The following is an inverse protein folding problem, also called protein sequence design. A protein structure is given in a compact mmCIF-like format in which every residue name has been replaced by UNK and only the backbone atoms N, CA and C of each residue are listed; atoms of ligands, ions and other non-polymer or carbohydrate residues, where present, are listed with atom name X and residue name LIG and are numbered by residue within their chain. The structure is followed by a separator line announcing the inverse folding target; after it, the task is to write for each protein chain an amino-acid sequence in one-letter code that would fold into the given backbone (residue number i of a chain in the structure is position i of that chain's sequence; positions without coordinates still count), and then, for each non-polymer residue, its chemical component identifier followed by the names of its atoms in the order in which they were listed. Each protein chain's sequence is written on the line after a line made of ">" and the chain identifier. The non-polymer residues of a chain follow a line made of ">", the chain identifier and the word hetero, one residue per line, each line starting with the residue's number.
data_IF_673056632393
#
_entry.id   IF_673056632393
#
_cell.length_a   1.000
_cell.length_b   1.000
_cell.length_c   1.000
_cell.angle_alpha   90.00
_cell.angle_beta   90.00
_cell.angle_gamma   90.00
#
_symmetry.space_group_name_H-M   'P 1'
#
loop_
_entity.id
_entity.type
_entity.pdbx_description
1 polymer ?
#
# COMPACT_ATOMS: atom_id res chain seq x y z
N UNK A 1 -17.13 -10.23 -6.45
CA UNK A 1 -16.35 -10.80 -5.52
C UNK A 1 -16.30 -12.30 -5.62
N UNK A 2 -15.06 -12.63 -4.83
CA UNK A 2 -15.37 -14.18 -4.59
C UNK A 2 -15.96 -13.93 -3.16
N UNK A 3 -16.92 -15.30 -2.94
CA UNK A 3 -17.45 -15.40 -1.12
C UNK A 3 -15.56 -15.80 -0.41
N UNK A 4 -15.51 -15.82 -0.69
CA UNK A 4 -13.82 -15.98 -0.27
C UNK A 4 -13.00 -14.34 0.18
N UNK A 5 -12.93 -13.66 -0.48
CA UNK A 5 -12.45 -12.25 -0.14
C UNK A 5 -13.23 -11.57 1.42
N UNK A 6 -12.43 -11.44 1.98
CA UNK A 6 -13.05 -10.82 3.41
C UNK A 6 -13.46 -9.66 3.17
N UNK A 7 -13.63 -8.79 2.33
CA UNK A 7 -14.23 -7.67 2.04
C UNK A 7 -15.58 -7.54 2.03
N UNK A 8 -16.09 -8.93 1.66
CA UNK A 8 -17.88 -9.32 0.96
C UNK A 8 -18.28 -8.67 2.37
N UNK A 9 -17.59 -8.29 3.36
CA UNK A 9 -18.76 -8.79 4.87
C UNK A 9 -19.37 -7.23 4.58
N UNK A 10 -18.61 -6.01 4.34
CA UNK A 10 -19.01 -4.99 4.30
C UNK A 10 -18.27 -4.56 2.91
N UNK A 11 -18.69 -4.72 2.03
CA UNK A 11 -18.19 -4.11 0.77
C UNK A 11 -19.99 -4.69 -0.47
N UNK A 12 -20.14 -3.67 -0.89
CA UNK A 12 -21.36 -3.52 -1.10
C UNK A 12 -20.55 -3.07 -2.96
N UNK A 13 -20.76 -3.45 -4.20
CA UNK A 13 -20.05 -3.28 -5.42
C UNK A 13 -21.09 -3.47 -6.70
N UNK A 14 -20.43 -2.81 -7.47
CA UNK A 14 -21.04 -3.42 -8.94
C UNK A 14 -19.70 -2.70 -9.98
N UNK A 15 -20.00 -3.69 -11.43
CA UNK A 15 -18.79 -3.45 -12.33
C UNK A 15 -19.49 -2.90 -13.63
N UNK A 16 -18.91 -1.95 -14.44
CA UNK A 16 -18.98 -2.07 -15.60
C UNK A 16 -18.15 -1.63 -16.68
N UNK A 17 -18.63 -2.56 -17.89
CA UNK A 17 -17.77 -2.05 -19.29
C UNK A 17 -18.16 -1.72 -20.08
N UNK A 18 -17.36 -0.68 -20.98
CA UNK A 18 -17.79 0.28 -22.09
C UNK A 18 -17.47 -0.89 -22.99
N UNK A 19 -18.67 -0.46 -24.28
CA UNK A 19 -18.30 -1.28 -25.52
C UNK A 19 -18.63 -0.31 -26.87
N UNK A 20 -17.71 -0.55 -27.69
CA UNK A 20 -17.42 0.29 -29.03
C UNK A 20 -17.75 -0.76 -29.73
N UNK A 21 -18.59 -0.69 -30.87
CA UNK A 21 -18.84 -1.81 -32.05
C UNK A 21 -18.72 -2.64 -31.37
N UNK A 22 -19.15 -3.40 -30.31
CA UNK A 22 -18.85 -4.65 -29.81
C UNK A 22 -17.71 -5.05 -29.30
N UNK A 23 -16.56 -4.23 -28.98
CA UNK A 23 -15.50 -4.30 -28.35
C UNK A 23 -15.61 -3.82 -27.16
N UNK A 24 -14.62 -4.50 -25.96
CA UNK A 24 -14.58 -3.78 -24.64
C UNK A 24 -13.22 -2.80 -25.05
N UNK A 25 -13.74 -1.72 -24.54
CA UNK A 25 -12.83 -0.32 -24.57
C UNK A 25 -12.46 0.50 -23.40
N UNK A 26 -13.26 -0.35 -22.11
CA UNK A 26 -12.93 -0.04 -20.88
C UNK A 26 -13.99 -0.42 -19.77
N UNK A 27 -13.83 -0.01 -18.53
CA UNK A 27 -13.83 -0.96 -17.05
C UNK A 27 -14.03 0.05 -16.05
N UNK A 28 -15.12 -0.12 -14.82
CA UNK A 28 -15.24 0.67 -13.69
C UNK A 28 -15.45 -0.34 -13.06
N UNK A 29 -15.40 -0.57 -11.90
CA UNK A 29 -15.99 -0.32 -10.68
C UNK A 29 -16.60 0.23 -9.41
N UNK A 30 -17.32 0.26 -8.49
CA UNK A 30 -17.54 1.30 -7.93
C UNK A 30 -18.83 0.53 -6.50
N UNK A 31 -18.39 0.69 -5.30
CA UNK A 31 -18.45 0.53 -4.32
C UNK A 31 -18.84 1.17 -3.27
N UNK A 32 -19.83 0.82 -2.27
CA UNK A 32 -20.28 1.22 -0.78
C UNK A 32 -19.35 0.37 0.13
N UNK A 33 -18.66 0.91 1.16
CA UNK A 33 -18.03 0.65 2.28
C UNK A 33 -18.23 0.98 3.55
N UNK A 34 -19.19 -0.56 4.18
CA UNK A 34 -20.12 0.23 5.14
C UNK A 34 -19.27 0.62 6.83
N UNK A 35 -17.80 0.33 6.52
CA UNK A 35 -17.19 0.54 7.34
C UNK A 35 -16.45 2.03 7.20
N UNK A 36 -16.23 2.38 6.35
CA UNK A 36 -16.02 3.56 5.81
C UNK A 36 -17.56 4.42 6.18
N UNK A 37 -18.40 4.33 5.84
CA UNK A 37 -19.97 4.48 5.98
C UNK A 37 -20.06 5.05 7.57
N UNK A 38 -19.70 4.04 8.41
CA UNK A 38 -19.68 4.07 9.92
C UNK A 38 -19.05 5.34 10.68
N UNK A 39 -17.97 5.48 10.15
CA UNK A 39 -16.56 6.75 10.25
C UNK A 39 -17.23 8.25 9.91
N UNK A 40 -17.61 8.13 8.58
CA UNK A 40 -17.33 8.91 7.20
C UNK A 40 -18.39 9.41 7.29
N UNK A 41 -19.77 9.18 7.27
CA UNK A 41 -21.02 9.16 6.57
C UNK A 41 -21.67 8.22 5.93
N UNK A 42 -23.12 8.34 5.88
CA UNK A 42 -23.68 7.33 4.94
C UNK A 42 -23.69 7.35 3.75
N UNK A 43 -23.43 8.74 3.31
CA UNK A 43 -23.64 9.39 2.11
C UNK A 43 -21.96 9.61 1.32
N UNK A 44 -21.13 8.61 1.84
CA UNK A 44 -20.12 8.06 0.91
C UNK A 44 -19.90 7.18 -0.24
N UNK A 45 -19.31 6.99 -0.54
CA UNK A 45 -19.02 5.62 -2.40
C UNK A 45 -17.88 5.82 -2.58
N UNK A 46 -17.30 5.40 -3.61
CA UNK A 46 -16.12 4.71 -3.84
C UNK A 46 -15.96 4.29 -5.53
N UNK A 47 -15.13 4.68 -6.13
CA UNK A 47 -15.07 4.19 -7.46
C UNK A 47 -13.53 3.50 -7.18
N UNK A 48 -12.92 2.38 -8.38
CA UNK A 48 -11.88 2.00 -8.58
C UNK A 48 -12.17 1.00 -9.85
N UNK A 49 -10.53 0.25 -10.35
CA UNK A 49 -9.94 -0.91 -11.33
C UNK A 49 -10.88 -0.52 -12.70
N UNK A 50 -10.67 1.32 -12.83
CA UNK A 50 -10.76 2.03 -13.67
C UNK A 50 -9.64 1.83 -14.86
N UNK A 51 -9.61 1.03 -15.46
CA UNK A 51 -9.23 0.78 -17.10
C UNK A 51 -9.59 1.47 -18.47
N UNK A 52 -9.31 2.15 -19.48
CA UNK A 52 -9.75 2.69 -20.20
C UNK A 52 -8.96 3.64 -21.53
N UNK A 53 -9.53 2.56 -22.57
CA UNK A 53 -8.74 3.62 -24.11
C UNK A 53 -8.67 5.02 -23.84
N UNK A 54 -7.66 5.52 -24.44
CA UNK A 54 -7.04 7.10 -24.17
C UNK A 54 -8.64 7.94 -25.06
N UNK A 55 -9.90 7.86 -24.52
CA UNK A 55 -10.98 8.86 -25.16
C UNK A 55 -11.86 9.05 -24.21
N UNK A 56 -12.10 10.48 -23.73
CA UNK A 56 -12.90 11.64 -22.76
C UNK A 56 -14.23 10.52 -23.08
N UNK A 57 -14.57 10.01 -23.92
CA UNK A 57 -16.19 10.00 -23.92
C UNK A 57 -16.41 8.64 -23.18
N UNK A 58 -15.46 7.94 -23.12
CA UNK A 58 -15.24 6.06 -22.67
C UNK A 58 -15.02 6.45 -20.86
N UNK A 59 -14.11 7.07 -20.97
CA UNK A 59 -14.40 7.98 -18.94
C UNK A 59 -15.69 8.02 -18.84
N UNK A 60 -16.34 9.25 -19.54
CA UNK A 60 -17.39 9.40 -18.85
C UNK A 60 -18.88 8.72 -19.03
N UNK A 61 -18.62 7.99 -20.02
CA UNK A 61 -19.76 6.75 -19.84
C UNK A 61 -19.40 5.94 -18.38
N UNK A 62 -18.38 5.50 -18.56
CA UNK A 62 -18.51 4.59 -17.12
C UNK A 62 -18.16 5.51 -15.63
N UNK A 63 -17.29 6.52 -15.53
CA UNK A 63 -18.08 7.19 -14.67
C UNK A 63 -19.99 7.47 -14.75
N UNK A 64 -20.07 7.77 -15.46
CA UNK A 64 -21.66 8.45 -15.16
C UNK A 64 -22.57 7.23 -14.65
N UNK A 65 -22.30 5.86 -15.77
CA UNK A 65 -22.61 4.58 -14.78
C UNK A 65 -22.55 4.55 -13.33
N UNK A 66 -21.40 4.34 -12.77
CA UNK A 66 -20.88 4.40 -11.56
C UNK A 66 -21.39 5.35 -10.89
N UNK A 67 -21.18 6.86 -11.17
CA UNK A 67 -21.87 7.86 -9.93
C UNK A 67 -23.56 7.56 -10.19
N UNK A 68 -24.30 7.50 -11.19
CA UNK A 68 -25.93 7.02 -11.68
C UNK A 68 -26.25 5.59 -10.11
N UNK A 69 -25.21 4.72 -10.35
CA UNK A 69 -25.68 3.67 -9.52
C UNK A 69 -24.81 3.93 -7.67
N UNK A 70 -24.39 4.48 -7.70
CA UNK A 70 -23.70 5.59 -6.00
C UNK A 70 -24.73 6.21 -5.74
N UNK A 71 -25.24 6.96 -6.16
CA UNK A 71 -26.54 8.01 -6.02
C UNK A 71 -27.93 7.12 -5.95
N UNK A 72 -27.73 5.95 -6.58
CA UNK A 72 -28.91 5.51 -6.50
C UNK A 72 -29.14 4.41 -4.81
N UNK A 73 -27.68 4.48 -4.24
CA UNK A 73 -27.11 3.61 -3.03
C UNK A 73 -27.55 4.69 -1.85
N UNK A 74 -27.42 5.74 -2.19
CA UNK A 74 -27.88 6.79 -1.46
C UNK A 74 -26.28 7.88 -0.96
N UNK A 75 -24.98 7.63 -2.35
CA UNK A 75 -23.93 8.50 -2.13
C UNK A 75 -24.32 9.75 -2.74
N UNK A 76 -23.22 10.90 -2.11
CA UNK A 76 -23.51 12.11 -1.88
C UNK A 76 -22.11 12.93 -3.02
N UNK A 77 -21.25 11.74 -2.03
CA UNK A 77 -20.02 11.77 -2.28
C UNK A 77 -18.70 11.12 -2.76
N UNK A 78 -18.09 10.76 -3.84
CA UNK A 78 -17.24 9.90 -4.35
C UNK A 78 -15.90 10.07 -4.43
N UNK A 79 -15.12 8.99 -3.46
CA UNK A 79 -13.79 9.46 -3.86
C UNK A 79 -12.67 8.10 -4.32
N UNK A 80 -11.90 8.18 -4.75
CA UNK A 80 -11.14 6.58 -5.21
C UNK A 80 -9.84 7.18 -6.05
N UNK A 81 -9.11 6.34 -6.81
CA UNK A 81 -9.63 4.38 -6.75
C UNK A 81 -9.01 3.94 -5.12
N UNK A 82 -9.91 3.14 -4.86
CA UNK A 82 -9.67 2.18 -3.63
C UNK A 82 -9.72 0.73 -3.77
N UNK A 83 -9.30 -0.30 -4.25
CA UNK A 83 -9.54 -1.65 -4.59
C UNK A 83 -9.72 -2.06 -3.41
N UNK A 84 -11.42 -2.27 -3.54
CA UNK A 84 -11.85 -2.76 -2.24
C UNK A 84 -12.03 -2.28 -1.15
N UNK A 85 -11.09 -1.63 0.13
CA UNK A 85 -10.66 -0.85 0.82
C UNK A 85 -9.36 0.07 0.97
N UNK A 86 -9.24 1.12 1.33
CA UNK A 86 -8.13 1.83 1.81
C UNK A 86 -7.15 0.74 1.89
N UNK A 87 -7.03 -0.01 2.36
CA UNK A 87 -5.89 -0.88 2.93
C UNK A 87 -5.24 -2.28 1.84
N UNK A 88 -5.95 -2.02 1.01
CA UNK A 88 -5.70 -2.79 -0.50
C UNK A 88 -4.38 -1.72 -1.27
N UNK A 89 -5.00 -1.85 -2.96
CA UNK A 89 -4.79 -0.75 -3.81
C UNK A 89 -5.22 0.37 -3.42
N UNK A 90 -4.25 1.62 -3.40
CA UNK A 90 -5.23 2.95 -3.16
C UNK A 90 -4.22 4.05 -4.38
N UNK A 91 -4.66 4.97 -4.84
CA UNK A 91 -4.19 6.25 -5.70
C UNK A 91 -4.29 5.67 -7.26
N UNK A 92 -4.30 6.38 -8.27
CA UNK A 92 -4.30 6.61 -9.41
C UNK A 92 -2.58 7.42 -9.55
N UNK A 93 -1.71 6.11 -10.18
CA UNK A 93 -0.42 7.02 -10.59
C UNK A 93 -0.49 8.02 -11.21
N UNK A 94 -0.24 9.32 -11.05
CA UNK A 94 -0.01 10.21 -12.25
C UNK A 94 1.68 10.89 -12.46
N UNK A 95 2.38 10.59 -11.12
CA UNK A 95 4.16 10.57 -11.60
C UNK A 95 5.06 9.61 -11.93
N UNK A 96 5.99 9.33 -12.17
CA UNK A 96 7.37 8.63 -12.11
C UNK A 96 6.55 7.16 -13.29
N UNK A 97 5.92 7.31 -14.12
CA UNK A 97 5.21 6.35 -15.27
C UNK A 97 6.42 5.74 -16.05
N UNK A 98 7.98 6.31 -16.11
CA UNK A 98 8.99 5.57 -16.60
C UNK A 98 9.79 4.54 -15.67
N UNK A 99 9.23 4.02 -14.63
CA UNK A 99 9.69 2.67 -13.92
C UNK A 99 8.09 1.79 -13.53
N UNK A 100 8.77 0.34 -13.65
CA UNK A 100 8.12 -0.31 -13.81
C UNK A 100 6.99 0.03 -12.06
N UNK A 101 6.30 -0.71 -11.80
CA UNK A 101 5.40 -0.93 -10.60
C UNK A 101 6.19 -1.54 -9.30
N UNK A 102 6.35 -1.69 -8.28
CA UNK A 102 6.68 -2.27 -7.17
C UNK A 102 5.50 -3.42 -6.77
N UNK A 103 5.59 -4.48 -6.13
CA UNK A 103 4.43 -5.49 -5.53
C UNK A 103 3.26 -4.63 -4.97
N UNK A 104 1.67 -4.71 -5.09
CA UNK A 104 1.11 -4.15 -5.09
C UNK A 104 0.89 -2.85 -5.06
N UNK A 105 1.39 -2.35 -5.53
CA UNK A 105 1.60 -1.02 -6.47
C UNK A 105 0.50 -0.91 -7.74
N UNK A 106 -0.50 0.16 -7.88
CA UNK A 106 -1.16 0.30 -8.83
C UNK A 106 -0.26 0.87 -9.63
N UNK A 107 -0.56 0.60 -11.50
CA UNK A 107 0.24 1.08 -12.89
C UNK A 107 -0.26 2.26 -13.71
N UNK A 108 -1.30 2.61 -13.31
CA UNK A 108 -2.59 2.94 -14.42
C UNK A 108 -1.87 3.89 -15.64
N UNK A 109 -2.73 4.48 -16.40
CA UNK A 109 -2.02 5.08 -17.85
C UNK A 109 -1.78 6.76 -17.65
N UNK A 110 -0.70 7.46 -18.61
CA UNK A 110 -0.71 8.54 -18.38
C UNK A 110 -1.67 9.38 -18.64
N UNK A 111 -3.03 8.87 -19.25
CA UNK A 111 -4.12 9.60 -19.81
C UNK A 111 -5.31 10.08 -18.89
N UNK A 112 -5.01 8.57 -17.54
CA UNK A 112 -6.17 8.77 -16.69
C UNK A 112 -6.40 9.74 -15.80
N UNK A 113 -5.27 10.22 -15.38
CA UNK A 113 -5.51 11.52 -14.55
C UNK A 113 -6.36 12.75 -14.97
N UNK A 114 -6.10 13.09 -16.63
CA UNK A 114 -6.66 14.61 -17.22
C UNK A 114 -8.22 13.98 -17.63
N UNK A 115 -8.38 12.22 -17.64
CA UNK A 115 -9.98 12.20 -18.64
C UNK A 115 -10.36 11.93 -16.79
N UNK A 116 -9.91 11.56 -15.78
CA UNK A 116 -11.02 11.99 -14.38
C UNK A 116 -11.14 13.08 -13.62
N UNK A 117 -9.98 14.21 -14.21
CA UNK A 117 -10.03 15.50 -13.84
C UNK A 117 -11.07 16.34 -14.72
N UNK A 118 -11.37 15.82 -16.35
CA UNK A 118 -11.88 16.71 -17.40
C UNK A 118 -13.77 16.37 -16.64
N UNK A 119 -13.78 15.27 -15.53
CA UNK A 119 -15.51 15.00 -15.32
C UNK A 119 -15.43 15.94 -13.69
N UNK A 120 -14.32 16.53 -13.37
CA UNK A 120 -14.53 17.48 -12.66
C UNK A 120 -14.23 16.59 -10.89
N UNK A 121 -13.35 15.78 -11.24
CA UNK A 121 -13.02 15.33 -10.18
C UNK A 121 -11.86 15.95 -9.68
N UNK A 122 -11.52 16.21 -8.28
CA UNK A 122 -10.28 16.85 -7.52
C UNK A 122 -9.62 16.34 -6.56
N UNK A 123 -8.42 17.01 -6.66
CA UNK A 123 -7.50 16.17 -5.51
C UNK A 123 -7.82 16.17 -4.46
N UNK A 124 -8.17 14.77 -3.56
CA UNK A 124 -8.42 14.65 -2.25
C UNK A 124 -7.17 15.07 -1.31
N UNK A 125 -6.28 13.57 -2.06
CA UNK A 125 -4.46 13.76 -1.28
C UNK A 125 -3.68 12.95 -2.03
N UNK A 126 -2.98 13.48 -2.02
CA UNK A 126 -1.91 12.47 -3.14
C UNK A 126 -0.42 11.68 -1.68
N UNK A 127 -0.38 10.55 -2.76
CA UNK A 127 0.23 9.44 -1.98
C UNK A 127 1.59 9.22 -2.60
N UNK A 128 2.99 9.70 -1.40
CA UNK A 128 4.02 9.63 -2.08
C UNK A 128 4.94 8.18 -2.14
N UNK A 129 5.37 7.52 -3.12
CA UNK A 129 6.34 6.36 -2.73
C UNK A 129 7.94 7.13 -2.63
N UNK A 130 8.75 6.77 -1.66
CA UNK A 130 10.09 7.00 -1.96
C UNK A 130 10.66 5.72 -2.47
N UNK A 131 12.08 5.99 -3.27
CA UNK A 131 12.59 4.71 -3.33
C UNK A 131 14.07 5.13 -2.67
N UNK A 132 15.11 4.00 -2.20
CA UNK A 132 16.13 4.70 -1.83
C UNK A 132 16.94 2.87 -2.28
N UNK A 133 18.15 3.49 -2.75
CA UNK A 133 19.15 2.51 -2.99
C UNK A 133 19.85 2.10 -1.26
N UNK A 134 20.07 0.57 -1.14
CA UNK A 134 20.45 0.63 0.32
C UNK A 134 22.09 1.16 0.22
N UNK A 135 23.02 1.23 -0.72
CA UNK A 135 23.92 2.14 -0.48
C UNK A 135 23.85 3.00 0.13
N UNK A 136 22.92 3.92 -0.12
CA UNK A 136 22.54 5.36 0.31
C UNK A 136 21.87 5.71 1.50
N UNK A 137 21.47 4.53 2.20
CA UNK A 137 21.09 4.46 3.56
C UNK A 137 22.41 4.89 4.62
N UNK A 138 21.98 6.44 5.04
CA UNK A 138 23.06 6.66 5.85
C UNK A 138 22.30 7.58 7.05
N UNK A 139 23.18 8.03 7.63
CA UNK A 139 22.68 8.44 9.36
C UNK A 139 23.52 9.21 9.55
N UNK A 140 23.23 10.57 9.65
CA UNK A 140 24.43 12.00 10.18
C UNK A 140 24.82 11.47 12.08
N UNK A 141 25.64 12.28 11.73
CA UNK A 141 26.44 11.64 13.92
C UNK A 141 25.08 11.56 14.44
N UNK A 142 25.11 13.32 14.64
CA UNK A 142 23.40 13.78 15.62
C UNK A 142 22.44 12.43 15.31
N UNK A 143 22.07 12.19 14.63
CA UNK A 143 20.98 10.88 14.29
C UNK A 143 21.72 9.69 15.22
N UNK A 144 22.53 9.19 14.52
CA UNK A 144 23.58 8.01 14.88
C UNK A 144 22.96 8.00 16.49
N UNK A 145 23.98 9.51 17.43
CA UNK A 145 23.84 9.88 18.90
C UNK A 145 22.46 9.07 19.31
N UNK A 146 21.15 9.41 19.01
CA UNK A 146 19.84 9.69 19.26
C UNK A 146 19.53 8.21 18.98
N UNK A 147 19.79 7.41 17.78
CA UNK A 147 19.17 6.19 17.68
C UNK A 147 20.09 5.43 18.81
N UNK A 148 21.41 5.45 18.78
CA UNK A 148 21.80 4.81 19.92
C UNK A 148 21.64 4.90 21.09
N UNK A 149 20.97 5.58 21.79
CA UNK A 149 20.28 6.02 22.98
C UNK A 149 19.22 5.47 23.23
N UNK A 150 18.08 5.46 21.96
CA UNK A 150 16.63 4.94 21.74
C UNK A 150 17.15 2.98 21.70
N UNK A 151 18.25 3.06 21.29
CA UNK A 151 18.31 1.40 20.83
C UNK A 151 18.68 0.70 22.28
N UNK A 152 19.04 1.70 23.41
CA UNK A 152 19.18 0.98 24.64
C UNK A 152 17.93 0.71 25.78
N UNK A 153 16.77 1.11 25.12
CA UNK A 153 15.55 0.89 25.46
C UNK A 153 14.13 -0.05 24.46
N UNK A 154 14.77 -0.40 23.27
CA UNK A 154 14.72 -0.99 22.60
C UNK A 154 14.71 -2.03 22.21
N UNK A 155 13.80 -3.11 22.28
CA UNK A 155 14.25 -4.61 21.57
C UNK A 155 13.85 -4.37 20.29
N UNK A 156 14.63 -4.97 19.44
CA UNK A 156 14.17 -5.26 17.89
C UNK A 156 14.29 -6.85 17.43
N UNK A 157 13.07 -7.23 17.38
CA UNK A 157 13.07 -9.06 17.09
C UNK A 157 11.66 -9.18 15.85
N UNK A 158 12.58 -10.49 15.05
CA UNK A 158 11.99 -10.69 14.29
C UNK A 158 10.45 -11.57 14.87
N UNK A 159 9.60 -11.77 13.60
CA UNK A 159 8.45 -12.43 14.38
C UNK A 159 8.80 -13.51 14.56
N UNK A 160 7.86 -14.60 15.48
CA UNK A 160 7.41 -15.96 16.05
C UNK A 160 6.83 -16.59 15.01
N UNK A 161 7.31 -17.05 14.14
CA UNK A 161 6.55 -17.82 12.85
C UNK A 161 5.55 -19.12 13.33
N UNK A 162 6.08 -19.58 14.89
CA UNK A 162 5.41 -20.52 15.65
C UNK A 162 4.17 -20.04 16.46
N UNK A 163 4.00 -18.80 16.50
CA UNK A 163 2.85 -18.12 16.93
C UNK A 163 2.53 -16.69 15.76
N UNK A 164 2.89 -17.56 15.03
CA UNK A 164 2.45 -16.25 13.71
C UNK A 164 0.78 -15.63 13.65
N UNK A 165 -0.10 -16.70 14.03
CA UNK A 165 -1.63 -15.98 14.51
C UNK A 165 -1.27 -14.51 15.50
N UNK A 166 -0.76 -14.94 16.84
CA UNK A 166 -0.75 -14.04 17.49
C UNK A 166 0.23 -12.58 17.06
N UNK A 167 1.35 -12.84 16.64
CA UNK A 167 2.27 -11.96 15.98
C UNK A 167 1.40 -10.98 15.07
N UNK A 168 0.61 -11.48 14.41
CA UNK A 168 -0.68 -11.39 13.32
C UNK A 168 -1.37 -10.27 13.94
N UNK A 169 -1.78 -10.50 15.25
CA UNK A 169 -2.38 -9.75 16.00
C UNK A 169 -1.76 -8.34 16.75
N UNK A 170 -0.56 -9.29 16.97
CA UNK A 170 -0.18 -7.42 17.46
C UNK A 170 0.49 -6.71 17.09
N UNK A 171 0.76 -7.05 14.99
CA UNK A 171 0.91 -6.52 13.99
C UNK A 171 -0.42 -5.48 13.65
N UNK A 172 -1.84 -6.18 13.73
CA UNK A 172 -2.86 -5.36 13.43
C UNK A 172 -3.34 -4.16 14.52
N UNK A 173 -2.99 -4.69 15.84
CA UNK A 173 -3.44 -3.61 17.02
C UNK A 173 -2.12 -2.65 16.68
N UNK A 174 -1.11 -2.93 16.52
CA UNK A 174 -0.40 -1.47 15.86
C UNK A 174 -0.39 -0.70 15.03
N UNK A 175 -1.02 -1.00 13.87
CA UNK A 175 -1.54 -0.82 12.84
C UNK A 175 -3.00 -0.15 13.15
N UNK A 176 -3.60 -0.32 13.69
CA UNK A 176 -5.04 0.35 14.06
C UNK A 176 -4.78 1.44 14.64
N UNK A 177 -4.07 1.70 15.87
CA UNK A 177 -3.90 2.57 16.48
C UNK A 177 -2.78 3.62 16.04
N UNK A 178 -1.52 3.42 15.46
CA UNK A 178 -0.61 4.21 14.73
C UNK A 178 -1.33 5.26 13.09
N UNK A 179 -2.25 4.45 12.45
CA UNK A 179 -2.78 4.76 11.39
C UNK A 179 -4.19 5.41 11.69
N UNK A 180 -4.75 5.53 12.45
CA UNK A 180 -6.28 5.91 12.96
C UNK A 180 -6.15 7.34 12.46
N UNK A 181 -5.58 8.15 13.02
CA UNK A 181 -5.33 9.38 12.26
C UNK A 181 -5.39 9.91 10.64
N UNK A 182 -4.48 9.19 10.25
CA UNK A 182 -4.62 8.92 8.67
C UNK A 182 -6.00 9.26 7.73
N UNK A 183 -5.74 10.05 6.74
CA UNK A 183 -6.87 10.52 5.70
C UNK A 183 -7.61 9.10 5.25
N UNK A 184 -8.55 9.03 5.37
CA UNK A 184 -9.45 7.94 4.69
C UNK A 184 -9.26 6.48 5.31
N UNK A 185 -8.99 6.57 6.88
CA UNK A 185 -8.19 5.14 7.59
C UNK A 185 -10.17 4.51 8.03
N UNK A 186 -10.16 3.53 7.51
CA UNK A 186 -10.50 2.27 7.73
C UNK A 186 -9.92 1.15 8.56
N UNK A 187 -10.11 1.11 10.13
CA UNK A 187 -9.65 0.31 10.85
C UNK A 187 -9.71 -1.62 9.80
N UNK A 188 -8.61 -2.15 10.01
CA UNK A 188 -8.09 -3.68 9.60
C UNK A 188 -9.21 -4.28 10.21
N UNK A 189 -10.27 -4.96 9.96
CA UNK A 189 -10.97 -6.35 10.45
C UNK A 189 -9.94 -7.97 10.76
N UNK A 190 -10.44 -8.09 12.35
CA UNK A 190 -9.80 -9.63 11.99
C UNK A 190 -9.44 -10.28 11.38
N UNK A 191 -10.18 -10.72 9.99
CA UNK A 191 -10.64 -11.75 9.61
C UNK A 191 -9.64 -11.23 8.02
N UNK A 192 -9.62 -9.92 7.80
CA UNK A 192 -9.00 -9.28 6.60
C UNK A 192 -7.47 -9.21 7.23
N UNK A 193 -7.08 -9.03 8.07
CA UNK A 193 -5.42 -9.06 8.53
C UNK A 193 -5.00 -10.33 8.43
N UNK A 194 -6.10 -11.14 9.57
CA UNK A 194 -5.85 -12.62 9.15
C UNK A 194 -5.59 -13.45 7.73
N UNK A 195 -6.18 -13.43 6.85
CA UNK A 195 -5.94 -13.78 5.90
C UNK A 195 -5.20 -12.69 4.69
N UNK A 196 -4.65 -11.82 4.78
CA UNK A 196 -3.47 -10.78 4.33
C UNK A 196 -2.18 -11.56 5.15
N UNK A 197 -2.74 -12.15 6.08
CA UNK A 197 -0.89 -12.59 6.96
C UNK A 197 -0.38 -14.11 6.44
N UNK A 198 -2.21 -14.71 6.28
CA UNK A 198 -1.79 -16.14 5.31
C UNK A 198 -1.01 -15.66 4.04
N UNK A 199 -1.21 -14.75 3.17
CA UNK A 199 -0.95 -14.31 2.24
C UNK A 199 0.79 -14.60 2.30
N UNK A 200 0.76 -13.16 2.88
CA UNK A 200 2.26 -12.36 3.44
C UNK A 200 3.61 -13.86 4.30
N UNK A 201 2.76 -14.59 4.98
CA UNK A 201 3.13 -15.82 5.04
C UNK A 201 3.86 -16.65 3.91
N UNK A 202 3.50 -16.56 2.77
CA UNK A 202 4.21 -17.27 1.69
C UNK A 202 5.45 -16.49 0.67
N UNK A 203 5.29 -14.81 1.18
CA UNK A 203 5.74 -14.24 0.35
C UNK A 203 6.78 -13.38 0.84
N UNK A 204 6.41 -13.31 2.28
CA UNK A 204 7.51 -12.25 3.17
C UNK A 204 8.34 -13.31 4.02
N UNK A 205 9.51 -13.48 4.15
CA UNK A 205 10.96 -14.06 4.84
C UNK A 205 10.41 -13.48 6.49
N UNK A 206 10.71 -14.01 7.10
CA UNK A 206 10.76 -13.96 8.24
C UNK A 206 11.64 -12.80 9.30
N UNK A 207 13.23 -12.92 8.60
CA UNK A 207 13.78 -11.51 8.46
C UNK A 207 13.62 -10.94 7.75
N UNK A 208 12.39 -10.16 7.52
CA UNK A 208 11.96 -9.22 6.83
C UNK A 208 10.68 -8.69 7.78
N UNK A 209 10.43 -9.11 8.87
CA UNK A 209 9.68 -8.61 9.51
C UNK A 209 10.07 -8.51 10.76
N UNK A 210 10.00 -7.33 11.53
CA UNK A 210 10.52 -6.77 12.58
C UNK A 210 9.25 -5.96 13.40
N UNK A 211 9.64 -6.62 14.70
CA UNK A 211 8.79 -5.78 15.67
C UNK A 211 9.44 -5.44 16.91
N UNK A 212 9.40 -4.15 17.01
CA UNK A 212 9.94 -3.34 18.27
C UNK A 212 9.17 -3.48 19.40
N UNK A 213 10.08 -3.51 20.41
CA UNK A 213 9.35 -3.92 21.62
C UNK A 213 10.32 -2.79 23.00
N UNK A 214 9.78 -1.78 23.44
CA UNK A 214 9.77 -1.36 25.08
C UNK A 214 9.51 -1.72 26.25
N UNK A 215 9.99 -1.96 27.32
CA UNK A 215 10.04 -3.16 28.32
C UNK A 215 8.56 -4.35 28.22
N UNK A 216 8.87 -4.97 27.10
CA UNK A 216 8.47 -6.29 26.40
C UNK A 216 7.52 -5.70 25.71
N UNK A 217 6.60 -4.46 25.47
CA UNK A 217 5.50 -4.25 24.83
C UNK A 217 5.90 -4.13 23.41
N UNK A 218 5.16 -4.38 22.51
CA UNK A 218 5.15 -4.28 21.51
C UNK A 218 4.44 -3.15 21.17
N UNK A 219 5.27 -2.78 20.61
CA UNK A 219 5.33 -0.50 20.02
C UNK A 219 5.56 -0.06 18.47
N UNK A 220 6.03 -0.81 17.73
CA UNK A 220 6.17 -0.76 16.56
C UNK A 220 6.44 -2.00 15.62
N UNK A 221 6.55 -1.56 14.34
CA UNK A 221 6.73 -2.94 13.28
C UNK A 221 6.72 -2.59 11.60
N UNK A 222 7.80 -3.35 11.12
CA UNK A 222 8.57 -2.93 9.50
C UNK A 222 7.82 -4.28 8.76
N UNK A 223 7.15 -4.56 7.79
CA UNK A 223 7.37 -5.19 6.64
C UNK A 223 7.96 -5.15 5.37
N UNK A 224 9.20 -6.05 4.56
CA UNK A 224 9.57 -5.95 3.98
C UNK A 224 9.56 -6.47 3.20
N UNK A 225 8.82 -6.18 1.98
CA UNK A 225 7.98 -7.34 0.90
C UNK A 225 8.74 -7.14 0.08
N UNK A 226 9.47 -8.65 -0.65
CA UNK A 226 10.43 -8.72 -1.54
C UNK A 226 9.54 -8.81 -3.39
N UNK A 227 10.22 -7.50 -3.72
CA UNK A 227 9.46 -7.19 -5.33
C UNK A 227 8.86 -8.48 -6.47
N UNK A 228 7.85 -8.84 -5.68
CA UNK A 228 7.73 -9.95 -6.65
C UNK A 228 7.25 -9.96 -8.19
N UNK A 229 7.14 -8.30 -8.59
CA UNK A 229 6.69 -8.11 -9.87
C UNK A 229 8.24 -8.29 -10.71
N UNK A 230 9.24 -8.41 -10.38
CA UNK A 230 10.27 -8.53 -11.26
C UNK A 230 10.44 -10.06 -11.43
N UNK A 231 9.99 -10.91 -10.55
CA UNK A 231 9.77 -12.28 -10.87
C UNK A 231 9.11 -12.76 -11.82
N UNK A 232 8.14 -11.99 -12.68
CA UNK A 232 7.26 -12.84 -13.23
C UNK A 232 6.89 -11.60 -14.27
N UNK A 233 8.03 -10.36 -14.58
CA UNK A 233 8.31 -9.29 -15.91
C UNK A 233 7.67 -10.32 -16.86
N UNK A 234 8.90 -11.05 -17.49
CA UNK A 234 8.79 -11.85 -18.88
C UNK A 234 8.43 -12.76 -18.92
N UNK A 235 7.44 -12.99 -18.01
CA UNK A 235 6.30 -14.43 -17.98
C UNK A 235 5.21 -14.32 -19.08
N UNK A 236 4.71 -12.74 -19.47
CA UNK A 236 3.65 -12.33 -20.11
C UNK A 236 2.67 -12.73 -20.07
N UNK A 237 2.11 -12.84 -18.73
CA UNK A 237 1.04 -13.21 -18.39
C UNK A 237 0.44 -15.34 -18.88
N UNK A 238 1.88 -15.80 -18.76
CA UNK A 238 1.33 -17.28 -19.15
C UNK A 238 2.27 -18.17 -18.54
N UNK A 239 2.26 -18.93 -17.09
CA UNK A 239 2.89 -20.20 -16.28
C UNK A 239 3.47 -21.37 -17.46
N UNK A 240 2.55 -21.58 -18.85
CA UNK A 240 2.88 -22.64 -19.48
C UNK A 240 3.53 -22.22 -20.65
N UNK A 241 4.54 -23.06 -21.07
CA UNK A 241 4.62 -24.58 -20.53
C UNK A 241 5.89 -24.51 -19.12
N UNK A 242 6.73 -23.23 -19.19
CA UNK A 242 7.96 -23.31 -17.66
C UNK A 242 7.91 -21.96 -17.10
N UNK A 243 6.85 -21.16 -17.43
CA UNK A 243 7.02 -20.12 -16.82
C UNK A 243 6.61 -20.34 -15.37
N UNK A 244 6.19 -21.33 -14.96
CA UNK A 244 5.91 -21.80 -13.33
C UNK A 244 7.81 -22.03 -13.14
N UNK A 245 8.27 -22.88 -13.74
CA UNK A 245 9.60 -23.24 -12.97
C UNK A 245 10.76 -22.25 -13.03
N UNK A 246 10.49 -21.05 -13.86
CA UNK A 246 10.93 -19.50 -13.78
C UNK A 246 10.67 -18.85 -12.85
N UNK A 247 9.63 -18.95 -12.53
CA UNK A 247 9.22 -17.87 -11.37
C UNK A 247 9.39 -19.17 -10.23
N UNK A 248 9.64 -20.44 -9.94
CA UNK A 248 10.11 -20.73 -9.02
C UNK A 248 11.30 -20.92 -8.35
N UNK A 249 11.89 -20.61 -9.68
CA UNK A 249 13.59 -20.65 -9.12
C UNK A 249 13.86 -19.08 -8.99
N UNK A 250 13.15 -18.34 -9.52
CA UNK A 250 13.41 -16.93 -9.08
C UNK A 250 12.69 -16.53 -7.80
N UNK A 251 11.61 -17.30 -7.15
CA UNK A 251 11.57 -16.84 -5.51
C UNK A 251 12.06 -17.71 -4.82
N UNK A 252 13.01 -18.61 -5.17
CA UNK A 252 13.19 -19.65 -3.98
C UNK A 252 15.56 -19.77 -4.30
N UNK A 253 15.71 -19.34 -5.59
CA UNK A 253 17.49 -19.44 -5.69
C UNK A 253 17.74 -17.99 -6.01
N UNK A 254 17.13 -17.55 -7.34
CA UNK A 254 18.22 -16.30 -7.78
C UNK A 254 17.69 -15.27 -6.87
N UNK A 255 16.32 -15.16 -6.34
CA UNK A 255 15.88 -13.81 -5.49
C UNK A 255 15.57 -12.99 -6.79
N UNK A 256 15.43 -11.60 -6.01
CA UNK A 256 14.64 -10.57 -6.71
C UNK A 256 15.41 -9.33 -6.14
N UNK A 257 15.69 -8.44 -6.99
CA UNK A 257 16.67 -6.95 -6.54
C UNK A 257 15.74 -5.76 -5.68
N UNK A 258 14.93 -5.59 -5.85
CA UNK A 258 14.12 -4.59 -4.97
C UNK A 258 12.98 -5.37 -4.27
N UNK A 259 13.01 -4.64 -3.09
CA UNK A 259 11.48 -4.69 -2.26
C UNK A 259 10.77 -3.80 -2.30
N UNK A 260 9.84 -3.78 -1.27
CA UNK A 260 8.51 -2.23 -0.86
C UNK A 260 8.66 -2.74 0.60
N UNK A 261 8.53 -1.49 1.30
CA UNK A 261 7.79 -1.49 2.60
C UNK A 261 6.14 -0.93 2.30
N UNK A 262 5.57 -1.71 2.53
CA UNK A 262 4.26 -1.54 2.20
C UNK A 262 3.59 -1.49 3.59
N UNK A 263 4.06 -1.89 4.71
CA UNK A 263 3.56 -1.60 5.84
C UNK A 263 4.73 -1.16 6.98
N UNK A 264 4.71 -0.17 7.61
CA UNK A 264 5.19 -0.05 9.05
C UNK A 264 3.83 1.02 9.69
N UNK A 265 4.61 0.83 11.43
CA UNK A 265 3.36 1.29 12.31
C UNK A 265 4.37 1.67 13.34
N UNK A 266 3.83 2.60 13.83
CA UNK A 266 4.05 2.87 15.38
C UNK A 266 2.80 3.24 16.39
N UNK A 267 2.91 2.51 16.96
CA UNK A 267 1.63 2.99 17.88
C UNK A 267 1.37 4.22 18.42
N UNK A 268 0.13 4.91 18.26
CA UNK A 268 0.07 6.24 18.79
C UNK A 268 0.56 7.19 19.78
N UNK A 269 0.74 6.50 21.01
CA UNK A 269 1.27 6.85 22.06
C UNK A 269 2.85 7.39 21.82
N UNK A 270 3.91 6.48 21.23
CA UNK A 270 5.08 6.81 20.50
C UNK A 270 5.08 7.85 19.17
N UNK A 271 3.55 8.16 18.75
CA UNK A 271 4.00 8.66 17.39
C UNK A 271 4.56 10.69 17.41
N UNK A 272 3.61 11.18 18.47
CA UNK A 272 4.14 12.14 18.68
C UNK A 272 5.28 12.36 19.98
N UNK A 273 5.94 11.08 20.20
CA UNK A 273 7.30 11.78 21.14
C UNK A 273 8.10 11.33 20.36
N UNK A 274 9.58 12.09 21.26
CA UNK A 274 10.51 12.27 20.25
C UNK A 274 11.58 10.25 19.96
N UNK A 275 10.32 9.54 20.45
CA UNK A 275 11.14 8.42 20.37
C UNK A 275 10.36 7.72 19.16
N UNK A 276 9.28 8.28 18.90
CA UNK A 276 8.58 6.78 18.00
C UNK A 276 9.26 7.46 16.58
N UNK A 277 9.86 8.35 15.72
CA UNK A 277 10.65 8.62 15.08
C UNK A 277 11.81 8.22 14.75
N UNK A 278 12.43 7.72 16.11
CA UNK A 278 13.97 7.12 15.65
C UNK A 278 13.35 5.47 16.16
N UNK A 279 12.53 4.77 16.68
CA UNK A 279 12.17 3.35 16.41
C UNK A 279 12.04 3.20 14.94
N UNK A 280 11.28 4.19 14.35
CA UNK A 280 11.11 3.61 12.51
C UNK A 280 12.12 3.54 11.80
N UNK A 281 13.34 4.50 12.15
CA UNK A 281 14.60 4.29 12.00
C UNK A 281 15.44 3.29 12.11
N UNK A 282 15.12 2.83 13.12
CA UNK A 282 15.91 1.53 13.92
C UNK A 282 15.40 0.03 13.16
N UNK A 283 13.64 0.06 12.90
CA UNK A 283 13.26 -0.75 12.24
C UNK A 283 13.79 -0.54 10.27
N UNK A 284 14.09 -0.04 10.29
CA UNK A 284 14.27 0.35 8.69
C UNK A 284 15.97 0.49 8.52
N UNK A 285 16.70 0.24 9.85
CA UNK A 285 18.15 -0.43 9.53
C UNK A 285 18.35 -1.71 10.08
N UNK A 286 16.88 -2.34 10.60
CA UNK A 286 17.26 -3.69 10.47
C UNK A 286 16.98 -4.67 9.69
N UNK A 287 16.54 -3.84 8.68
CA UNK A 287 16.11 -4.43 7.01
C UNK A 287 17.45 -4.61 6.73
N UNK A 288 18.58 -4.17 6.86
CA UNK A 288 19.95 -3.54 6.14
C UNK A 288 20.71 -5.19 5.83
N UNK A 289 20.52 -5.78 6.74
CA UNK A 289 20.94 -7.36 7.00
C UNK A 289 20.95 -7.86 6.40
N UNK A 290 19.34 -8.19 6.29
CA UNK A 290 18.43 -9.08 5.13
C UNK A 290 18.46 -9.06 3.65
N UNK A 291 18.51 -7.58 3.54
CA UNK A 291 18.25 -7.01 2.20
C UNK A 291 19.60 -7.18 1.54
N UNK A 292 21.22 -7.07 2.44
CA UNK A 292 22.88 -7.59 2.12
C UNK A 292 22.77 -9.09 1.30
N UNK A 293 22.00 -10.00 2.64
CA UNK A 293 22.21 -11.51 2.34
C UNK A 293 21.02 -11.54 0.96
N UNK A 294 20.48 -11.42 0.80
CA UNK A 294 19.52 -11.29 -0.24
C UNK A 294 19.79 -10.87 -1.73
N UNK A 295 20.59 -9.67 -1.66
CA UNK A 295 21.12 -9.09 -2.83
C UNK A 295 19.84 -8.50 -3.38
N UNK A 296 19.16 -7.43 -2.16
CA UNK A 296 18.49 -6.60 -2.30
C UNK A 296 18.90 -5.34 -2.78
N UNK A 297 19.34 -4.59 -3.95
CA UNK A 297 19.71 -3.55 -4.10
C UNK A 297 19.02 -2.40 -3.91
N UNK A 298 17.79 -2.23 -3.64
CA UNK A 298 16.68 -0.90 -3.31
C UNK A 298 15.51 -1.21 -2.65
N UNK A 299 14.78 -0.35 -2.22
CA UNK A 299 13.32 -0.40 -1.62
C UNK A 299 12.78 0.48 -2.11
N UNK A 300 10.88 0.09 -2.26
CA UNK A 300 10.13 1.68 -2.02
C UNK A 300 9.45 1.42 -0.92
N UNK A 301 9.46 2.77 -0.05
CA UNK A 301 8.85 2.79 1.23
C UNK A 301 7.40 3.47 0.33
N UNK A 302 6.25 3.20 0.84
CA UNK A 302 4.43 3.41 0.10
C UNK A 302 3.44 2.72 0.85
N UNK A 303 2.52 3.23 0.77
CA UNK A 303 2.26 4.71 0.76
C UNK A 303 2.12 5.93 1.59
N UNK A 304 2.82 6.79 1.62
CA UNK A 304 3.16 7.97 2.39
C UNK A 304 2.21 8.78 2.11
N UNK A 305 0.92 9.19 3.05
CA UNK A 305 0.28 10.41 2.72
C UNK A 305 1.37 11.82 2.73
N UNK A 306 0.48 12.53 1.61
CA UNK A 306 1.58 14.05 1.36
C UNK A 306 2.00 14.99 2.85
N UNK A 307 0.94 14.77 3.21
CA UNK A 307 0.56 15.15 5.03
C UNK A 307 1.42 14.73 5.76
N UNK A 308 2.06 13.41 5.99
CA UNK A 308 2.81 13.00 6.83
C UNK A 308 4.23 13.40 6.64
N UNK A 309 4.41 14.97 7.28
CA UNK A 309 5.86 15.93 6.53
C UNK A 309 6.71 14.76 7.63
N UNK A 310 6.75 14.51 8.91
CA UNK A 310 7.04 14.02 9.81
C UNK A 310 8.34 12.67 9.22
N UNK A 311 7.07 11.70 8.09
CA UNK A 311 7.74 10.88 8.22
C UNK A 311 8.85 10.91 6.55
N UNK A 312 7.73 12.14 5.52
CA UNK A 312 8.39 12.23 3.97
C UNK A 312 10.14 13.47 4.80
N UNK A 313 10.11 14.11 5.34
CA UNK A 313 11.21 14.59 5.95
C UNK A 313 12.47 13.95 6.57
N UNK A 314 11.88 12.47 7.30
CA UNK A 314 13.00 11.85 7.39
C UNK A 314 13.43 10.58 6.77
N UNK A 315 12.75 10.61 5.32
CA UNK A 315 12.52 9.80 4.80
C UNK A 315 14.38 10.44 3.66
N UNK A 316 13.77 11.83 3.23
CA UNK A 316 14.89 12.58 2.70
C UNK A 316 15.88 12.43 3.07
N UNK A 317 15.92 12.58 4.87
CA UNK A 317 17.75 12.97 5.48
C UNK A 317 18.04 11.60 5.60
N UNK A 318 17.48 10.63 4.97
CA UNK A 318 18.41 9.38 4.73
C UNK A 318 19.00 8.45 4.11
N UNK A 319 18.70 9.22 2.72
CA UNK A 319 18.90 8.87 1.27
C UNK A 319 17.75 8.65 0.37
N UNK A 320 16.84 8.15 0.70
CA UNK A 320 15.32 8.66 -0.09
C UNK A 320 15.05 9.89 -0.97
N UNK A 321 15.12 9.35 -2.20
CA UNK A 321 13.98 9.91 -3.27
C UNK A 321 12.74 9.83 -3.54
N UNK A 322 11.31 11.00 -3.88
CA UNK A 322 10.42 10.73 -4.02
C UNK A 322 10.38 10.41 -5.59
N UNK A 323 9.87 9.39 -6.08
CA UNK A 323 9.98 8.69 -7.50
C UNK A 323 8.88 8.50 -8.16
N UNK A 324 7.78 8.06 -7.52
CA UNK A 324 6.51 7.92 -7.66
C UNK A 324 5.49 8.70 -6.80
N UNK A 325 4.01 9.18 -7.84
CA UNK A 325 3.07 10.07 -6.86
C UNK A 325 2.13 9.46 -7.35
N UNK A 326 0.94 9.20 -6.35
CA UNK A 326 -0.10 8.78 -6.64
C UNK A 326 -1.14 9.61 -6.08
N UNK A 327 -2.79 9.79 -7.13
CA UNK A 327 -3.52 10.85 -6.51
C UNK A 327 -5.21 9.98 -5.77
N UNK A 328 -5.54 10.29 -4.75
CA UNK A 328 -6.61 9.75 -4.88
C UNK A 328 -7.67 11.11 -5.15
N UNK A 329 -8.31 11.43 -5.59
CA UNK A 329 -9.75 11.87 -6.14
C UNK A 329 -10.84 12.05 -5.30
N UNK A 330 -11.99 12.98 -5.44
CA UNK A 330 -12.85 13.25 -4.96
C UNK A 330 -13.87 14.20 -5.63
N UNK A 331 -15.08 13.40 -5.35
CA UNK A 331 -16.30 14.46 -6.07
C UNK A 331 -17.42 14.36 -5.42
N UNK A 332 -18.19 15.42 -5.25
CA UNK A 332 -19.40 15.58 -5.14
C UNK A 332 -20.44 14.71 -6.28
N UNK A 333 -21.67 14.50 -6.60
CA UNK A 333 -22.13 13.50 -7.37
C UNK A 333 -23.73 14.04 -6.94
#
# INVERSE_FOLDING_TARGET
>A
MSAKNPGTDHIIWQAWVAKKAGQIVGRITAQIDTLHRERYGEDTGHFVMIDAIDEPQVFAALFGAAEAWLKSQGASKISGPFSLNINQESGLLIEGFDTPPCAMMPHGKPWYAAHIEQLGYHKGIDLLAWWMQRTDLTFSPALKKLMDQVRKKVTIRCINRQRFAEEMQILREIFNSGWQHNWGFVPFTEHEFATMGDQLKYLVPDDMIYIAEIDSAPCAFIVGLPNINEAIADLNGSLFPFGWAKLLWRLKVSGVRTARVPLMGVRDEYQFSRIGPVIALLLIEALRDPFARRKIDALEMSWILETNTGMNNMLERIGAEPYKRYRLYEKQI
#
